data_IF_295163910067
#
_entry.id   IF_295163910067
#
_cell.length_a   1.000
_cell.length_b   1.000
_cell.length_c   1.000
_cell.angle_alpha   90.00
_cell.angle_beta   90.00
_cell.angle_gamma   90.00
#
_symmetry.space_group_name_H-M   'P 1'
#
loop_
_entity.id
_entity.type
_entity.pdbx_description
1 polymer ?
#
# COMPACT_ATOMS: atom_id res chain seq x y z
N UNK A 1 -132.37 37.93 -65.45
CA UNK A 1 -131.43 36.92 -65.77
C UNK A 1 -130.15 36.64 -65.32
N UNK A 2 -129.98 36.26 -65.20
CA UNK A 2 -128.38 35.12 -64.47
C UNK A 2 -127.22 34.82 -65.67
N UNK A 3 -126.41 35.41 -65.64
CA UNK A 3 -125.40 35.31 -66.45
C UNK A 3 -124.11 33.82 -66.04
N UNK A 4 -124.38 33.11 -66.86
CA UNK A 4 -123.53 32.09 -66.14
C UNK A 4 -122.12 32.07 -66.47
N UNK A 5 -120.77 31.73 -65.75
CA UNK A 5 -119.71 32.42 -66.15
C UNK A 5 -119.16 31.14 -66.80
N UNK A 6 -118.64 30.72 -67.75
CA UNK A 6 -117.66 29.61 -68.22
C UNK A 6 -117.11 29.54 -67.32
N UNK A 7 -116.01 28.68 -66.61
CA UNK A 7 -114.95 27.93 -66.18
C UNK A 7 -113.85 27.51 -67.57
N UNK A 8 -113.06 28.20 -68.19
CA UNK A 8 -112.33 28.06 -68.90
C UNK A 8 -111.29 26.92 -68.37
N UNK A 9 -111.47 25.41 -69.01
CA UNK A 9 -110.57 24.63 -68.38
C UNK A 9 -109.21 24.67 -68.59
N UNK A 10 -108.21 24.46 -67.47
CA UNK A 10 -106.72 24.16 -67.48
C UNK A 10 -106.34 23.44 -68.38
N UNK A 11 -105.36 23.96 -69.20
CA UNK A 11 -105.27 22.72 -70.19
C UNK A 11 -104.09 21.61 -70.13
N UNK A 12 -104.70 20.42 -70.30
CA UNK A 12 -104.83 19.32 -70.64
C UNK A 12 -102.34 19.22 -70.31
N UNK A 13 -101.74 20.12 -71.33
CA UNK A 13 -100.81 20.41 -71.54
C UNK A 13 -99.78 21.29 -70.01
N UNK A 14 -100.90 22.21 -69.73
CA UNK A 14 -99.88 22.63 -67.87
C UNK A 14 -99.91 21.74 -67.45
N UNK A 15 -101.32 20.95 -67.03
CA UNK A 15 -100.72 19.70 -65.54
C UNK A 15 -99.88 18.58 -65.95
N UNK A 16 -99.50 18.65 -67.29
CA UNK A 16 -98.42 17.72 -67.97
C UNK A 16 -97.10 17.97 -67.50
N UNK A 17 -97.32 19.42 -68.08
CA UNK A 17 -95.41 20.01 -67.44
C UNK A 17 -95.61 20.35 -66.03
N UNK A 18 -95.78 20.29 -65.41
CA UNK A 18 -96.26 20.06 -64.00
C UNK A 18 -95.57 18.91 -63.27
N UNK A 19 -96.28 17.80 -63.71
CA UNK A 19 -96.41 16.75 -63.31
C UNK A 19 -94.76 16.22 -63.90
N UNK A 20 -94.69 16.54 -64.96
CA UNK A 20 -93.12 16.07 -65.44
C UNK A 20 -92.31 16.81 -64.73
N UNK A 21 -92.25 18.00 -64.80
CA UNK A 21 -91.16 18.86 -63.69
C UNK A 21 -91.11 18.64 -62.58
N UNK A 22 -92.31 18.55 -61.61
CA UNK A 22 -92.26 17.34 -60.34
C UNK A 22 -91.59 16.35 -59.85
N UNK A 23 -92.21 15.43 -61.36
CA UNK A 23 -91.29 13.95 -61.35
C UNK A 23 -90.05 14.18 -61.80
N UNK A 24 -89.78 15.38 -62.35
CA UNK A 24 -87.82 15.10 -62.49
C UNK A 24 -87.10 15.99 -61.39
N UNK A 25 -88.04 16.79 -60.72
CA UNK A 25 -87.26 17.51 -59.80
C UNK A 25 -87.16 16.29 -58.17
N UNK A 26 -88.57 15.45 -58.54
CA UNK A 26 -88.45 14.42 -57.15
C UNK A 26 -87.12 13.00 -57.41
N UNK A 27 -87.30 12.66 -59.04
CA UNK A 27 -85.90 11.95 -59.20
C UNK A 27 -84.62 12.36 -59.24
N UNK A 28 -84.48 13.79 -59.01
CA UNK A 28 -83.46 14.45 -58.98
C UNK A 28 -82.83 14.36 -57.42
N UNK A 29 -83.95 14.40 -56.70
CA UNK A 29 -84.13 14.39 -55.11
C UNK A 29 -83.72 13.03 -54.70
N UNK A 30 -84.34 12.02 -55.33
CA UNK A 30 -83.99 10.85 -55.19
C UNK A 30 -82.35 10.54 -55.53
N UNK A 31 -82.54 10.62 -56.97
CA UNK A 31 -80.65 10.41 -57.43
C UNK A 31 -79.72 11.46 -56.46
N UNK A 32 -79.97 12.45 -55.71
CA UNK A 32 -79.30 12.97 -54.70
C UNK A 32 -79.07 12.49 -53.56
N UNK A 33 -79.66 11.74 -52.88
CA UNK A 33 -79.77 11.31 -51.80
C UNK A 33 -79.36 9.49 -51.80
N UNK A 34 -79.53 9.04 -53.06
CA UNK A 34 -79.12 7.89 -53.11
C UNK A 34 -77.82 7.69 -53.79
N UNK A 35 -77.12 9.02 -54.20
CA UNK A 35 -76.20 8.86 -54.70
C UNK A 35 -74.75 10.17 -54.02
N UNK A 36 -75.58 10.57 -52.67
CA UNK A 36 -74.87 11.19 -51.73
C UNK A 36 -73.78 10.21 -51.39
N UNK A 37 -72.63 10.20 -51.66
CA UNK A 37 -71.93 9.41 -50.45
C UNK A 37 -71.91 9.97 -49.18
N UNK A 38 -72.15 8.96 -48.43
CA UNK A 38 -72.06 9.15 -47.35
C UNK A 38 -70.47 9.51 -46.46
N UNK A 39 -69.73 10.57 -47.37
CA UNK A 39 -68.81 10.83 -46.25
C UNK A 39 -69.20 10.37 -44.98
N UNK A 40 -69.05 8.97 -44.21
CA UNK A 40 -68.56 8.91 -43.27
C UNK A 40 -66.87 9.11 -42.69
N UNK A 41 -66.69 10.48 -42.65
CA UNK A 41 -65.56 10.47 -42.13
C UNK A 41 -65.51 9.95 -40.54
N UNK A 42 -65.13 8.80 -40.21
CA UNK A 42 -65.04 8.62 -38.73
C UNK A 42 -64.75 9.95 -38.09
N UNK A 43 -65.38 10.37 -37.49
CA UNK A 43 -65.23 11.52 -36.73
C UNK A 43 -64.40 10.82 -35.62
N UNK A 44 -63.04 10.94 -35.22
CA UNK A 44 -61.57 10.16 -34.73
C UNK A 44 -62.80 10.77 -33.15
N UNK A 45 -63.11 9.36 -33.06
CA UNK A 45 -63.78 8.98 -31.62
C UNK A 45 -62.47 9.75 -30.22
N UNK A 46 -63.52 11.06 -30.21
CA UNK A 46 -62.94 11.77 -28.89
C UNK A 46 -61.44 11.07 -27.92
N UNK A 47 -62.76 9.73 -27.36
CA UNK A 47 -61.63 8.99 -26.56
C UNK A 47 -60.21 8.67 -27.22
N UNK A 48 -60.05 8.21 -28.43
CA UNK A 48 -59.06 7.74 -29.16
C UNK A 48 -58.09 9.62 -29.36
N UNK A 49 -58.45 10.17 -29.45
CA UNK A 49 -57.86 11.31 -29.35
C UNK A 49 -56.90 11.68 -27.88
N UNK A 50 -58.23 11.32 -27.07
CA UNK A 50 -57.22 11.91 -25.89
C UNK A 50 -56.45 10.60 -25.17
N UNK A 51 -56.89 9.61 -25.32
CA UNK A 51 -56.26 8.46 -25.34
C UNK A 51 -54.56 8.75 -26.16
N UNK A 52 -54.17 9.31 -27.39
CA UNK A 52 -53.36 9.35 -27.88
C UNK A 52 -52.24 11.08 -27.48
N UNK A 53 -53.36 12.01 -26.77
CA UNK A 53 -52.71 13.12 -26.12
C UNK A 53 -52.44 12.61 -25.00
N UNK A 54 -52.69 12.10 -24.13
CA UNK A 54 -52.10 11.65 -22.41
C UNK A 54 -51.14 10.65 -22.66
N UNK A 55 -50.90 9.90 -24.00
CA UNK A 55 -49.75 8.93 -23.93
C UNK A 55 -48.78 10.39 -24.78
N UNK A 56 -48.56 11.05 -25.82
CA UNK A 56 -47.90 12.02 -25.24
C UNK A 56 -47.10 12.75 -24.61
N UNK A 57 -48.23 13.60 -24.16
CA UNK A 57 -48.12 13.93 -22.50
C UNK A 57 -47.09 13.16 -21.66
N UNK A 58 -47.47 11.59 -21.59
CA UNK A 58 -46.65 10.75 -20.74
C UNK A 58 -45.07 10.53 -21.32
N UNK A 59 -44.79 10.14 -22.69
CA UNK A 59 -43.76 10.35 -23.41
C UNK A 59 -42.92 11.91 -23.18
N UNK A 60 -43.87 12.62 -23.36
CA UNK A 60 -42.76 14.02 -23.22
C UNK A 60 -42.38 14.35 -21.64
N UNK A 61 -43.07 13.89 -21.01
CA UNK A 61 -42.85 13.80 -19.28
C UNK A 61 -41.20 12.70 -19.07
N UNK A 62 -41.61 11.53 -20.01
CA UNK A 62 -40.47 10.82 -19.52
C UNK A 62 -38.97 11.50 -20.67
N UNK A 63 -39.49 11.68 -21.72
CA UNK A 63 -38.13 12.52 -22.66
C UNK A 63 -37.06 13.92 -21.63
N UNK A 64 -38.31 14.24 -21.09
CA UNK A 64 -37.79 15.28 -20.24
C UNK A 64 -36.60 15.14 -19.32
N UNK A 65 -37.77 14.28 -18.58
CA UNK A 65 -36.43 13.47 -17.30
C UNK A 65 -35.54 12.68 -17.55
N UNK A 66 -35.24 12.16 -19.10
CA UNK A 66 -34.37 11.14 -19.42
C UNK A 66 -33.14 12.67 -20.02
N UNK A 67 -33.87 13.61 -20.44
CA UNK A 67 -33.03 15.01 -20.93
C UNK A 67 -31.90 15.71 -19.72
N UNK A 68 -33.03 15.86 -18.87
CA UNK A 68 -32.21 16.42 -17.56
C UNK A 68 -31.22 15.25 -16.73
N UNK A 69 -31.26 14.20 -16.92
CA UNK A 69 -30.36 13.00 -16.56
C UNK A 69 -29.43 13.06 -17.42
N UNK A 70 -29.67 12.98 -18.74
CA UNK A 70 -28.27 12.94 -19.28
C UNK A 70 -27.38 14.85 -19.27
N UNK A 71 -28.25 15.61 -19.00
CA UNK A 71 -26.96 16.55 -18.76
C UNK A 71 -26.64 16.24 -17.61
N UNK A 72 -27.30 15.77 -16.69
CA UNK A 72 -26.07 15.72 -15.33
C UNK A 72 -24.79 14.51 -15.07
N UNK A 73 -25.28 13.84 -16.11
CA UNK A 73 -24.43 12.91 -16.42
C UNK A 73 -23.22 13.26 -17.55
N UNK A 74 -23.58 14.06 -18.43
CA UNK A 74 -22.69 14.85 -19.02
C UNK A 74 -22.10 15.30 -18.72
N UNK A 75 -22.15 16.52 -17.39
CA UNK A 75 -21.67 17.60 -16.50
C UNK A 75 -20.91 16.19 -15.33
N UNK A 76 -20.92 16.02 -15.08
CA UNK A 76 -20.61 15.11 -13.85
C UNK A 76 -19.33 14.06 -14.72
N UNK A 77 -19.21 14.07 -16.29
CA UNK A 77 -18.07 13.30 -16.70
C UNK A 77 -17.08 14.21 -17.48
N UNK A 78 -17.29 15.85 -17.33
CA UNK A 78 -16.94 16.90 -17.81
C UNK A 78 -16.23 17.34 -16.45
N UNK A 79 -16.82 17.39 -15.46
CA UNK A 79 -16.00 17.28 -14.17
C UNK A 79 -14.76 16.24 -13.98
N UNK A 80 -15.58 14.96 -13.85
CA UNK A 80 -14.18 13.37 -13.89
C UNK A 80 -12.98 13.94 -14.67
N UNK A 81 -13.48 14.33 -15.82
CA UNK A 81 -12.35 14.36 -17.04
C UNK A 81 -11.47 15.80 -16.81
N UNK A 82 -11.52 17.05 -15.85
CA UNK A 82 -10.98 17.53 -15.60
C UNK A 82 -10.36 17.40 -14.41
N UNK A 83 -10.89 16.12 -13.41
CA UNK A 83 -9.96 15.77 -12.46
C UNK A 83 -9.51 14.92 -12.37
N UNK A 84 -9.17 14.06 -13.72
CA UNK A 84 -7.99 13.62 -14.38
C UNK A 84 -7.16 13.69 -14.30
N UNK A 85 -7.29 14.83 -15.70
CA UNK A 85 -6.50 15.89 -16.31
C UNK A 85 -5.32 16.59 -15.57
N UNK A 86 -5.77 17.15 -14.24
CA UNK A 86 -5.35 17.30 -13.13
C UNK A 86 -4.53 16.84 -12.57
N UNK A 87 -5.01 14.94 -12.09
CA UNK A 87 -4.16 14.36 -11.60
C UNK A 87 -2.82 13.71 -12.69
N UNK A 88 -3.35 13.92 -13.92
CA UNK A 88 -2.34 13.14 -14.63
C UNK A 88 -1.26 13.96 -14.85
N UNK A 89 -1.44 15.74 -14.76
CA UNK A 89 -0.35 16.81 -14.87
C UNK A 89 0.44 16.60 -13.39
N UNK A 90 -0.59 16.83 -12.49
CA UNK A 90 0.55 16.54 -11.53
C UNK A 90 1.56 15.30 -11.04
N UNK A 91 0.65 14.08 -11.67
CA UNK A 91 1.60 12.98 -11.88
C UNK A 91 3.00 12.85 -12.91
N UNK A 92 2.20 13.33 -13.80
CA UNK A 92 3.93 13.82 -14.43
C UNK A 92 4.74 14.36 -14.12
N UNK A 93 4.20 15.46 -13.67
CA UNK A 93 5.77 16.45 -12.34
C UNK A 93 6.06 15.64 -11.82
N UNK A 94 5.34 14.98 -10.73
CA UNK A 94 5.71 14.14 -9.92
C UNK A 94 7.20 13.32 -10.44
N UNK A 95 6.81 12.41 -11.45
CA UNK A 95 7.72 11.69 -11.97
C UNK A 95 8.44 12.32 -12.67
N UNK A 96 8.53 13.30 -13.16
CA UNK A 96 9.81 14.18 -13.67
C UNK A 96 10.59 14.79 -12.70
N UNK A 97 10.61 15.04 -11.41
CA UNK A 97 10.90 15.28 -9.77
C UNK A 97 11.92 14.09 -9.79
N UNK A 98 11.09 12.79 -9.68
CA UNK A 98 11.32 11.52 -9.16
C UNK A 98 12.34 11.09 -9.95
N UNK A 99 12.32 10.90 -11.07
CA UNK A 99 13.70 11.20 -12.39
C UNK A 99 14.92 11.45 -12.31
N UNK A 100 14.80 13.06 -11.74
CA UNK A 100 15.93 14.29 -11.03
C UNK A 100 16.42 13.72 -10.09
N UNK A 101 15.80 13.07 -9.05
CA UNK A 101 16.05 12.96 -8.19
C UNK A 101 17.00 11.17 -7.96
N UNK A 102 16.25 10.63 -9.04
CA UNK A 102 16.89 9.01 -9.16
C UNK A 102 18.44 9.69 -9.78
N UNK A 103 18.60 10.42 -10.75
CA UNK A 103 19.59 10.57 -11.52
C UNK A 103 20.94 11.51 -10.53
N UNK A 104 20.47 12.39 -9.66
CA UNK A 104 20.88 12.73 -8.31
C UNK A 104 21.67 11.57 -7.85
N UNK A 105 21.21 10.77 -7.15
CA UNK A 105 21.18 9.68 -6.59
C UNK A 105 21.80 8.26 -6.86
N UNK A 106 21.97 8.14 -8.11
CA UNK A 106 22.96 7.82 -9.20
C UNK A 106 24.21 8.04 -9.39
N UNK A 107 24.54 9.42 -9.50
CA UNK A 107 25.84 10.40 -9.13
C UNK A 107 26.52 10.02 -8.26
N UNK A 108 25.28 9.98 -6.74
CA UNK A 108 26.49 10.26 -5.60
C UNK A 108 26.89 8.62 -5.18
N UNK A 109 26.14 7.42 -6.11
CA UNK A 109 26.08 6.12 -5.42
C UNK A 109 27.49 6.09 -6.26
N UNK A 110 27.75 6.88 -8.08
CA UNK A 110 29.03 6.31 -8.68
C UNK A 110 30.16 7.41 -7.64
N UNK A 111 29.78 8.40 -7.49
CA UNK A 111 31.01 9.25 -6.51
C UNK A 111 31.48 8.18 -4.63
N UNK A 112 30.39 7.65 -4.45
CA UNK A 112 30.52 7.33 -2.71
C UNK A 112 31.41 5.58 -3.92
N UNK A 113 31.01 5.02 -4.47
CA UNK A 113 31.61 3.71 -5.24
C UNK A 113 32.95 3.84 -5.71
N UNK A 114 33.50 5.43 -6.13
CA UNK A 114 34.74 5.59 -6.60
C UNK A 114 35.52 6.24 -5.20
N UNK A 115 34.85 6.47 -3.85
CA UNK A 115 35.83 6.99 -3.03
C UNK A 115 35.94 5.56 -2.12
N UNK A 116 35.42 4.39 -2.09
CA UNK A 116 35.44 2.98 -1.76
C UNK A 116 36.26 2.13 -2.65
N UNK A 117 36.45 2.37 -3.65
CA UNK A 117 37.58 2.11 -4.67
C UNK A 117 39.11 2.40 -3.68
N UNK A 118 38.82 3.87 -4.02
CA UNK A 118 40.36 4.58 -3.70
C UNK A 118 40.80 4.08 -2.08
N UNK A 119 39.72 4.20 -0.93
CA UNK A 119 39.90 3.63 0.57
C UNK A 119 40.61 2.17 0.90
N UNK A 120 39.56 1.21 -0.78
CA UNK A 120 40.13 -0.32 -0.65
C UNK A 120 41.93 -0.02 -1.08
N UNK A 121 42.22 0.80 -1.88
CA UNK A 121 43.50 1.02 -2.81
C UNK A 121 44.53 1.02 -1.12
N UNK A 122 44.07 2.39 -0.76
CA UNK A 122 44.91 2.70 0.60
C UNK A 122 45.10 1.61 1.54
N UNK A 123 44.27 0.98 1.95
CA UNK A 123 44.30 0.06 2.91
C UNK A 123 45.50 -1.12 2.17
N UNK A 124 44.64 -1.89 0.89
CA UNK A 124 45.98 -2.52 -0.15
C UNK A 124 47.45 -2.26 0.58
N UNK A 125 47.70 -0.81 -0.20
CA UNK A 125 49.20 -0.03 -0.07
C UNK A 125 49.38 0.28 1.58
N UNK A 126 48.11 0.12 2.41
CA UNK A 126 49.29 0.64 3.51
C UNK A 126 49.23 -0.90 4.11
N UNK A 127 48.38 -2.28 4.24
CA UNK A 127 48.33 -3.76 4.29
C UNK A 127 49.75 -4.31 3.73
N UNK A 128 50.04 -3.75 2.58
CA UNK A 128 51.70 -4.17 2.15
C UNK A 128 52.92 -3.78 3.25
N UNK A 129 52.85 -3.20 3.50
CA UNK A 129 54.11 -2.87 4.73
C UNK A 129 53.80 -3.09 6.29
N UNK A 130 52.87 -4.10 6.10
CA UNK A 130 52.37 -4.62 8.17
C UNK A 130 51.95 -5.70 8.11
N UNK A 131 52.89 -6.83 7.71
CA UNK A 131 51.97 -8.08 8.28
C UNK A 131 50.88 -8.29 9.82
N UNK A 132 50.36 -7.69 9.97
CA UNK A 132 49.14 -8.23 10.57
C UNK A 132 47.88 -7.73 10.56
N UNK A 133 46.89 -9.03 9.93
CA UNK A 133 45.42 -8.53 9.64
C UNK A 133 45.31 -8.54 10.54
N UNK A 134 44.70 -6.91 10.65
CA UNK A 134 43.78 -6.66 11.77
C UNK A 134 42.30 -7.12 12.10
N UNK A 135 42.25 -8.13 12.71
CA UNK A 135 41.21 -8.71 12.98
C UNK A 135 39.90 -7.81 13.70
N UNK A 136 39.83 -6.26 13.11
CA UNK A 136 39.07 -5.46 13.78
C UNK A 136 38.15 -4.25 12.72
N UNK A 137 37.32 -4.70 13.07
CA UNK A 137 35.97 -3.42 12.13
C UNK A 137 35.48 -2.61 13.17
N UNK A 138 35.50 -1.17 12.69
CA UNK A 138 35.19 -0.29 13.48
C UNK A 138 35.49 -0.19 15.06
N UNK A 139 37.22 -0.66 14.80
CA UNK A 139 37.74 -0.77 15.88
C UNK A 139 36.86 -1.75 17.23
N UNK A 140 36.09 -2.70 16.74
CA UNK A 140 36.21 -4.48 17.73
C UNK A 140 36.72 -5.08 17.10
N UNK A 141 37.37 -6.39 17.57
CA UNK A 141 37.86 -7.26 17.37
C UNK A 141 37.35 -8.34 16.78
N UNK A 142 36.93 -8.98 15.67
CA UNK A 142 36.60 -10.01 15.18
C UNK A 142 37.21 -11.14 14.93
N UNK A 143 37.21 -11.60 16.39
CA UNK A 143 38.03 -13.42 16.75
C UNK A 143 36.87 -14.41 17.20
N UNK A 144 36.01 -13.95 16.98
CA UNK A 144 34.69 -14.69 17.33
C UNK A 144 34.39 -15.82 16.37
N UNK A 145 34.49 -16.92 16.74
CA UNK A 145 33.88 -18.37 15.93
C UNK A 145 32.05 -18.43 15.70
N UNK A 146 31.40 -17.88 16.40
CA UNK A 146 30.17 -17.80 16.94
C UNK A 146 29.34 -16.65 17.22
N UNK A 147 28.33 -16.54 16.53
CA UNK A 147 27.96 -15.27 16.67
C UNK A 147 26.14 -14.97 17.28
N UNK A 148 25.83 -14.57 18.49
CA UNK A 148 24.18 -14.23 18.29
C UNK A 148 23.99 -12.92 18.35
N UNK A 149 22.99 -12.85 17.58
CA UNK A 149 22.09 -11.48 17.43
C UNK A 149 21.01 -11.41 18.67
N UNK A 150 20.75 -10.57 19.44
CA UNK A 150 19.46 -9.90 20.07
C UNK A 150 18.96 -9.00 19.83
N UNK A 151 18.01 -9.35 18.85
CA UNK A 151 17.70 -7.82 17.91
C UNK A 151 16.10 -7.66 18.71
N UNK A 152 16.11 -6.21 19.47
CA UNK A 152 14.97 -5.65 20.12
C UNK A 152 13.37 -5.58 18.67
N UNK A 153 12.69 -6.35 18.79
CA UNK A 153 11.51 -6.37 17.79
C UNK A 153 10.64 -5.10 17.53
N UNK A 154 10.89 -4.26 19.00
CA UNK A 154 9.27 -3.49 19.45
C UNK A 154 9.08 -2.48 18.08
N UNK A 155 7.99 -2.05 18.37
CA UNK A 155 7.73 -0.88 17.20
C UNK A 155 8.57 0.52 17.04
N UNK A 156 9.22 0.32 17.98
CA UNK A 156 10.33 1.83 17.63
C UNK A 156 11.22 1.13 16.65
N UNK A 157 11.60 0.17 17.38
CA UNK A 157 13.23 -0.78 16.12
C UNK A 157 12.34 -1.57 14.43
N UNK A 158 11.01 -1.45 14.88
CA UNK A 158 10.29 -1.84 13.14
C UNK A 158 10.24 -0.32 12.56
N UNK A 159 10.04 0.50 13.02
CA UNK A 159 10.33 1.91 11.77
C UNK A 159 11.45 2.50 11.34
N UNK A 160 12.76 1.41 11.69
CA UNK A 160 14.14 1.61 11.06
C UNK A 160 14.79 0.14 10.74
N UNK A 161 13.46 -0.83 10.13
CA UNK A 161 13.89 -2.46 10.31
C UNK A 161 14.96 -2.43 9.19
N UNK A 162 14.72 -1.43 8.21
CA UNK A 162 15.81 -2.13 7.27
C UNK A 162 16.83 -1.54 7.28
N UNK A 163 17.31 -0.66 7.89
CA UNK A 163 18.68 -0.33 8.33
C UNK A 163 19.03 -1.32 9.51
N UNK A 164 18.07 -2.07 10.45
CA UNK A 164 18.30 -3.08 11.03
C UNK A 164 19.18 -4.13 10.65
N UNK A 165 18.27 -4.75 9.46
CA UNK A 165 18.41 -5.66 8.19
C UNK A 165 20.15 -5.48 8.19
N UNK A 166 20.55 -4.21 7.18
CA UNK A 166 21.25 -3.64 6.81
C UNK A 166 22.62 -3.97 7.70
N UNK A 167 22.68 -3.86 9.01
CA UNK A 167 23.64 -3.80 9.93
C UNK A 167 23.82 -5.61 10.43
N UNK A 168 22.58 -6.06 10.41
CA UNK A 168 23.02 -7.61 10.45
C UNK A 168 24.04 -8.04 9.20
N UNK A 169 23.37 -7.86 7.94
CA UNK A 169 23.81 -8.45 6.67
C UNK A 169 26.25 -7.63 6.86
N UNK A 170 26.13 -6.44 7.34
CA UNK A 170 27.19 -5.95 7.42
C UNK A 170 28.63 -6.71 8.36
N UNK A 171 27.30 -7.00 9.17
CA UNK A 171 27.93 -7.42 10.48
C UNK A 171 28.44 -9.17 10.14
N UNK A 172 27.50 -9.75 9.52
CA UNK A 172 27.27 -10.77 9.00
C UNK A 172 28.84 -11.48 7.74
N UNK A 173 29.42 -10.50 7.01
CA UNK A 173 30.06 -10.37 5.81
C UNK A 173 31.54 -9.84 6.70
N UNK A 174 31.39 -8.97 8.03
CA UNK A 174 32.35 -8.56 8.72
C UNK A 174 33.24 -10.32 9.06
N UNK A 175 32.73 -11.18 9.18
CA UNK A 175 32.51 -12.64 10.02
C UNK A 175 32.92 -13.54 8.55
N UNK A 176 33.96 -13.76 8.26
CA UNK A 176 34.41 -14.42 6.56
C UNK A 176 34.37 -16.60 7.02
N UNK A 177 34.71 -16.37 8.71
CA UNK A 177 35.19 -17.85 8.94
C UNK A 177 34.05 -17.82 10.62
N UNK A 178 33.31 -17.53 10.59
CA UNK A 178 31.79 -17.75 11.13
C UNK A 178 31.15 -19.47 10.93
N UNK A 179 31.47 -20.38 11.93
CA UNK A 179 30.68 -21.80 12.54
C UNK A 179 29.77 -21.78 12.89
N UNK A 180 29.01 -21.13 13.63
CA UNK A 180 27.24 -20.96 13.92
C UNK A 180 27.31 -19.22 14.16
N UNK A 181 25.93 -19.04 14.38
CA UNK A 181 25.26 -18.05 13.79
C UNK A 181 24.04 -18.40 14.72
N UNK A 182 23.46 -17.73 15.69
CA UNK A 182 22.01 -17.66 16.42
C UNK A 182 21.27 -15.75 16.75
N UNK A 183 20.08 -16.18 16.27
CA UNK A 183 19.01 -14.63 16.65
C UNK A 183 17.98 -15.27 17.57
N UNK A 184 17.69 -13.96 18.29
CA UNK A 184 16.71 -14.09 19.26
C UNK A 184 16.15 -12.93 19.13
N UNK A 185 14.96 -12.55 19.36
CA UNK A 185 14.56 -11.37 19.78
C UNK A 185 15.28 -10.88 21.30
N UNK A 186 15.00 -9.94 22.21
CA UNK A 186 15.34 -9.27 23.34
C UNK A 186 14.41 -10.10 24.68
N UNK A 187 13.58 -10.44 24.21
CA UNK A 187 12.35 -11.88 25.09
C UNK A 187 13.35 -12.93 25.26
N UNK A 188 14.21 -13.56 24.28
CA UNK A 188 15.41 -14.67 24.44
C UNK A 188 14.78 -15.67 23.19
N UNK A 189 13.47 -15.38 22.27
CA UNK A 189 13.06 -16.18 21.63
C UNK A 189 13.75 -16.01 20.07
N UNK A 190 13.79 -17.44 19.86
CA UNK A 190 14.42 -17.50 18.54
C UNK A 190 13.62 -17.32 17.16
N UNK A 191 14.33 -16.99 15.96
CA UNK A 191 13.84 -16.45 14.96
C UNK A 191 13.55 -18.35 14.42
N UNK A 192 14.40 -18.97 14.57
CA UNK A 192 13.69 -20.27 14.05
C UNK A 192 13.34 -21.56 15.58
N UNK A 193 12.40 -20.88 16.27
CA UNK A 193 12.07 -21.86 17.47
C UNK A 193 12.01 -23.60 17.24
N UNK A 194 11.25 -24.30 15.84
CA UNK A 194 11.22 -24.71 15.41
C UNK A 194 12.58 -25.83 15.62
N UNK A 195 13.93 -25.00 15.61
CA UNK A 195 15.14 -26.00 15.70
C UNK A 195 15.60 -25.87 16.40
N UNK A 196 15.30 -25.38 17.76
CA UNK A 196 15.84 -25.48 18.91
C UNK A 196 16.66 -24.68 18.86
N UNK A 197 17.45 -25.37 20.37
CA UNK A 197 18.65 -24.74 21.12
C UNK A 197 19.96 -24.91 20.09
N UNK A 198 19.75 -25.00 18.48
CA UNK A 198 21.21 -25.52 17.64
C UNK A 198 21.55 -24.64 16.87
N UNK A 199 22.76 -24.70 16.88
CA UNK A 199 23.53 -23.56 16.03
C UNK A 199 23.52 -23.47 14.25
N UNK A 200 22.51 -22.35 13.71
CA UNK A 200 22.79 -22.69 12.16
C UNK A 200 24.21 -22.06 11.48
N UNK A 201 24.19 -23.13 10.44
CA UNK A 201 25.68 -23.33 10.36
C UNK A 201 25.87 -22.23 9.58
N UNK A 202 26.73 -21.25 9.45
CA UNK A 202 27.15 -19.75 8.71
C UNK A 202 27.11 -19.93 7.45
N UNK A 203 26.89 -20.93 6.30
CA UNK A 203 27.61 -20.98 4.84
C UNK A 203 26.07 -19.81 4.26
N UNK A 204 26.49 -19.81 3.05
CA UNK A 204 26.04 -18.26 2.24
C UNK A 204 24.14 -18.57 2.34
N UNK A 205 23.76 -19.67 2.25
CA UNK A 205 22.57 -19.86 2.16
C UNK A 205 21.44 -19.80 3.31
N UNK A 206 22.57 -20.42 4.48
CA UNK A 206 21.60 -19.99 5.81
C UNK A 206 21.73 -18.88 5.84
N UNK A 207 22.63 -17.89 5.85
CA UNK A 207 22.40 -16.38 5.91
C UNK A 207 21.84 -15.49 5.11
N UNK A 208 21.70 -16.30 4.37
CA UNK A 208 20.21 -15.31 3.38
C UNK A 208 18.98 -15.98 3.79
N UNK A 209 18.92 -17.30 3.77
CA UNK A 209 17.60 -17.45 4.99
C UNK A 209 17.56 -16.39 5.97
N UNK A 210 18.49 -16.41 7.02
CA UNK A 210 18.71 -15.64 8.33
C UNK A 210 17.58 -13.88 7.70
N UNK A 211 18.77 -13.28 6.77
CA UNK A 211 18.10 -12.30 6.60
C UNK A 211 16.56 -12.08 5.40
N UNK A 212 16.28 -13.15 4.97
CA UNK A 212 15.11 -13.26 4.57
C UNK A 212 14.25 -13.31 5.43
N UNK A 213 14.13 -14.14 6.66
CA UNK A 213 13.50 -14.21 7.96
C UNK A 213 13.63 -13.20 9.07
N UNK A 214 14.31 -12.61 9.18
CA UNK A 214 14.42 -11.55 9.75
C UNK A 214 13.57 -10.22 8.97
N UNK A 215 13.60 -10.22 7.65
CA UNK A 215 13.22 -9.17 6.68
C UNK A 215 11.29 -9.41 6.99
N UNK A 216 10.65 -10.10 7.44
CA UNK A 216 8.99 -10.87 7.67
C UNK A 216 9.08 -11.20 9.43
N UNK A 217 9.97 -11.24 10.11
CA UNK A 217 9.72 -11.45 11.95
C UNK A 217 9.02 -10.10 12.32
N UNK A 218 8.04 -10.56 12.94
CA UNK A 218 6.62 -9.91 13.79
C UNK A 218 7.38 -9.02 14.63
N UNK A 219 6.55 -7.76 15.13
CA UNK A 219 6.95 -6.76 16.50
C UNK A 219 6.41 -7.88 17.31
N UNK A 220 7.71 -8.42 18.30
CA UNK A 220 7.05 -9.62 19.46
C UNK A 220 7.98 -9.18 21.11
N UNK A 221 9.08 -8.52 20.87
CA UNK A 221 9.91 -7.66 22.20
C UNK A 221 9.28 -6.44 23.03
N UNK A 222 9.77 -6.61 24.04
CA UNK A 222 9.68 -5.32 24.95
C UNK A 222 10.87 -5.02 24.82
N UNK A 223 11.35 -3.43 24.75
CA UNK A 223 13.01 -3.06 24.74
C UNK A 223 13.48 -2.97 26.08
N UNK A 224 14.43 -4.77 25.97
CA UNK A 224 14.61 -4.83 27.56
C UNK A 224 15.38 -6.37 26.92
N UNK A 225 16.63 -6.34 26.48
CA UNK A 225 18.04 -6.99 26.19
C UNK A 225 18.24 -8.11 27.57
N UNK A 226 17.76 -8.11 28.72
CA UNK A 226 18.12 -8.89 29.43
C UNK A 226 17.77 -10.23 29.72
N UNK A 227 16.95 -10.69 29.42
CA UNK A 227 16.23 -11.99 29.07
C UNK A 227 17.22 -12.65 27.64
N UNK A 228 17.19 -12.37 26.90
CA UNK A 228 17.74 -12.41 25.26
C UNK A 228 19.60 -12.52 26.15
N UNK A 229 19.71 -11.37 26.86
CA UNK A 229 21.44 -11.99 27.10
C UNK A 229 21.51 -13.11 28.37
N UNK A 230 20.93 -13.38 28.85
CA UNK A 230 20.69 -14.64 29.88
C UNK A 230 20.49 -15.82 29.09
N UNK A 231 19.54 -15.55 27.99
CA UNK A 231 19.63 -17.16 27.34
C UNK A 231 20.62 -17.55 26.74
N UNK A 232 21.42 -16.07 26.24
CA UNK A 232 22.23 -16.51 25.35
C UNK A 232 23.42 -17.08 25.70
N UNK A 233 23.58 -16.41 26.65
CA UNK A 233 24.82 -17.15 27.85
C UNK A 233 24.76 -18.31 28.01
N UNK A 234 23.31 -18.70 29.05
CA UNK A 234 23.00 -20.25 29.89
C UNK A 234 23.06 -21.02 28.57
N UNK A 235 22.43 -20.76 27.42
CA UNK A 235 21.96 -21.89 26.76
C UNK A 235 22.95 -21.97 25.60
N UNK A 236 24.02 -21.21 24.87
CA UNK A 236 24.55 -21.30 24.18
C UNK A 236 26.17 -21.31 24.29
N UNK A 237 26.33 -20.52 25.10
CA UNK A 237 28.14 -20.93 25.80
C UNK A 237 28.64 -22.34 26.13
N UNK A 238 29.75 -22.39 25.55
CA UNK A 238 30.99 -23.46 25.76
C UNK A 238 31.81 -23.26 25.35
N UNK A 239 32.87 -23.84 26.82
CA UNK A 239 34.54 -23.33 27.26
C UNK A 239 35.11 -23.36 25.59
N UNK A 240 34.88 -24.75 24.60
CA UNK A 240 35.56 -24.68 23.67
C UNK A 240 34.74 -23.81 22.21
N UNK A 241 34.15 -22.83 22.58
CA UNK A 241 33.68 -21.85 21.60
C UNK A 241 33.74 -20.16 21.52
N UNK A 242 34.48 -19.39 20.67
CA UNK A 242 34.51 -17.89 20.68
C UNK A 242 33.28 -17.42 20.41
N UNK A 243 32.30 -16.76 21.05
CA UNK A 243 31.24 -16.19 20.71
C UNK A 243 31.06 -14.98 21.63
N UNK A 244 30.44 -13.92 20.59
CA UNK A 244 30.22 -12.51 20.48
C UNK A 244 28.71 -12.58 20.49
N UNK A 245 28.31 -11.74 21.44
CA UNK A 245 26.91 -11.10 21.27
C UNK A 245 26.50 -9.84 20.43
N UNK A 246 25.91 -9.91 19.83
CA UNK A 246 25.41 -8.45 19.31
C UNK A 246 24.14 -8.15 19.58
N UNK A 247 23.61 -7.10 20.75
CA UNK A 247 22.88 -6.66 20.89
C UNK A 247 22.38 -5.37 20.05
N UNK A 248 21.00 -5.28 19.71
CA UNK A 248 20.76 -4.08 18.21
C UNK A 248 19.26 -3.74 19.57
N UNK A 249 19.19 -2.44 19.78
CA UNK A 249 18.34 -1.44 20.20
C UNK A 249 18.07 -0.07 20.53
N UNK A 250 17.19 0.29 20.64
CA UNK A 250 17.18 1.96 20.39
C UNK A 250 16.90 2.74 22.35
N UNK A 251 16.34 1.86 22.80
CA UNK A 251 15.94 1.97 24.29
C UNK A 251 16.39 0.56 25.35
N UNK A 252 15.90 1.32 26.35
CA UNK A 252 16.37 -0.06 27.90
C UNK A 252 15.09 0.59 28.75
N UNK A 253 14.00 -0.67 28.66
CA UNK A 253 13.27 -0.27 29.80
C UNK A 253 13.03 -1.84 30.25
N UNK A 254 13.82 -1.93 31.04
CA UNK A 254 14.28 -3.36 31.87
C UNK A 254 14.02 -2.98 33.74
N UNK A 255 13.36 -3.97 34.21
CA UNK A 255 13.20 -3.36 35.78
C UNK A 255 14.53 -2.81 36.27
N UNK A 256 15.42 -2.79 35.77
CA UNK A 256 17.13 -3.07 37.01
C UNK A 256 17.38 -1.59 36.38
N UNK A 257 17.97 -0.78 37.60
CA UNK A 257 19.20 0.48 37.03
C UNK A 257 20.39 -0.15 36.54
N UNK A 258 20.81 0.92 35.46
CA UNK A 258 21.64 0.74 34.65
C UNK A 258 23.12 -0.57 35.46
N UNK A 259 23.54 0.23 36.67
CA UNK A 259 24.12 -0.28 37.50
C UNK A 259 23.65 -2.15 37.65
N UNK A 260 22.63 -2.37 37.67
CA UNK A 260 21.96 -3.61 38.09
C UNK A 260 22.22 -4.61 37.25
N UNK A 261 21.60 -3.87 36.03
CA UNK A 261 22.19 -4.57 34.64
C UNK A 261 23.30 -5.36 34.68
N UNK A 262 24.63 -4.11 34.25
CA UNK A 262 25.50 -4.91 34.46
C UNK A 262 26.32 -5.27 35.10
N UNK A 263 26.04 -5.33 36.99
CA UNK A 263 25.86 -6.52 37.88
C UNK A 263 25.39 -7.44 37.56
N UNK A 264 24.54 -7.81 37.01
CA UNK A 264 23.42 -8.99 36.90
C UNK A 264 24.34 -9.86 35.50
N UNK A 265 25.25 -8.85 34.28
CA UNK A 265 25.81 -9.76 33.48
C UNK A 265 26.90 -10.11 33.62
N UNK A 266 27.74 -8.95 34.74
CA UNK A 266 29.11 -9.66 35.40
C UNK A 266 29.03 -11.21 35.97
N UNK A 267 27.95 -11.00 36.90
CA UNK A 267 27.39 -12.43 37.26
C UNK A 267 27.14 -13.82 36.30
N UNK A 268 26.51 -13.50 35.44
CA UNK A 268 26.54 -14.41 34.26
C UNK A 268 27.44 -14.68 33.18
N UNK A 269 27.87 -13.75 32.87
CA UNK A 269 29.74 -13.63 31.82
C UNK A 269 30.68 -13.43 33.01
N UNK A 270 30.82 -14.53 33.38
CA UNK A 270 32.37 -14.43 34.65
C UNK A 270 33.29 -14.39 33.71
N UNK A 271 34.51 -14.10 34.40
CA UNK A 271 35.99 -14.68 33.76
C UNK A 271 36.73 -15.62 33.77
N UNK A 272 36.79 -16.40 32.54
CA UNK A 272 37.39 -17.80 32.66
C UNK A 272 38.48 -17.39 33.57
N UNK A 273 39.12 -19.13 33.52
CA UNK A 273 40.50 -19.43 34.47
C UNK A 273 41.62 -18.53 33.33
N UNK A 274 41.36 -18.35 31.86
CA UNK A 274 42.41 -17.78 31.29
C UNK A 274 42.24 -15.91 31.93
N UNK A 275 41.35 -15.23 32.36
CA UNK A 275 41.19 -13.88 32.60
C UNK A 275 40.20 -13.14 31.49
N UNK A 276 39.63 -14.02 30.92
CA UNK A 276 38.79 -13.74 29.81
C UNK A 276 36.99 -13.94 29.63
N UNK A 277 36.40 -13.14 29.52
CA UNK A 277 34.88 -13.42 29.52
C UNK A 277 34.10 -14.77 28.52
N UNK A 278 33.55 -15.07 29.49
CA UNK A 278 32.70 -16.36 28.87
C UNK A 278 32.29 -16.12 27.23
N UNK A 279 31.47 -14.85 26.79
CA UNK A 279 31.07 -14.24 25.70
C UNK A 279 31.69 -12.63 25.55
N UNK A 280 31.78 -12.15 24.43
CA UNK A 280 32.20 -10.91 24.06
C UNK A 280 30.93 -10.32 23.98
N UNK A 281 30.76 -9.04 24.61
CA UNK A 281 29.38 -8.57 23.96
C UNK A 281 29.63 -6.92 23.10
N UNK A 282 28.73 -6.64 22.09
CA UNK A 282 29.10 -5.53 21.11
C UNK A 282 27.46 -4.92 21.57
N UNK A 283 27.17 -4.15 21.30
CA UNK A 283 25.59 -3.57 20.86
C UNK A 283 25.67 -2.22 19.99
N UNK A 284 24.45 -2.45 19.15
CA UNK A 284 24.58 -1.25 18.11
C UNK A 284 23.21 -0.73 18.55
N UNK A 285 22.99 0.99 19.00
CA UNK A 285 22.45 1.83 19.43
C UNK A 285 21.51 2.60 18.29
N UNK A 286 20.07 2.44 17.71
CA UNK A 286 19.23 2.91 16.55
C UNK A 286 18.82 4.36 17.09
N UNK A 287 18.53 5.21 16.66
CA UNK A 287 18.37 6.34 16.54
C UNK A 287 16.39 6.20 16.40
N UNK A 288 15.56 5.52 16.78
CA UNK A 288 14.48 5.15 17.04
C UNK A 288 14.06 5.47 18.41
N UNK A 289 12.80 5.86 18.60
CA UNK A 289 12.06 6.18 19.88
C UNK A 289 12.55 7.49 20.63
N UNK A 290 12.46 7.63 21.59
CA UNK A 290 12.69 8.97 22.59
C UNK A 290 14.51 9.26 22.90
N UNK A 291 14.71 10.29 22.41
CA UNK A 291 15.82 11.15 22.98
C UNK A 291 16.84 10.72 24.35
N UNK A 292 15.58 10.60 25.33
CA UNK A 292 16.19 10.25 27.04
C UNK A 292 15.78 8.28 26.95
N UNK A 293 15.59 7.78 26.37
CA UNK A 293 15.21 6.39 26.42
C UNK A 293 16.79 6.18 25.41
N UNK A 294 17.64 6.32 24.31
CA UNK A 294 18.58 6.47 23.79
C UNK A 294 19.72 6.82 24.09
N UNK A 295 19.45 7.71 25.25
CA UNK A 295 20.90 8.41 25.97
C UNK A 295 21.08 7.16 26.96
N UNK A 296 19.98 6.63 27.67
CA UNK A 296 20.07 5.67 28.91
C UNK A 296 20.55 4.31 27.95
N UNK A 297 20.25 4.06 27.27
CA UNK A 297 20.13 2.79 26.46
C UNK A 297 21.74 3.03 25.86
N UNK A 298 22.46 3.95 25.54
CA UNK A 298 23.84 4.09 24.88
C UNK A 298 24.40 4.25 26.12
N UNK A 299 24.05 4.58 27.26
CA UNK A 299 25.16 4.74 28.96
C UNK A 299 25.44 3.23 29.18
N UNK A 300 24.25 2.79 29.15
CA UNK A 300 23.94 1.13 29.67
C UNK A 300 24.69 0.15 28.75
N UNK A 301 24.51 0.45 27.39
CA UNK A 301 25.62 -0.94 26.24
C UNK A 301 26.84 -0.15 26.52
N UNK A 302 27.35 1.16 26.47
CA UNK A 302 28.97 1.46 26.37
C UNK A 302 29.47 0.71 27.46
N UNK A 303 29.25 0.84 28.87
CA UNK A 303 29.35 0.56 30.08
C UNK A 303 29.71 -1.07 29.86
N UNK A 304 28.43 -2.63 29.72
CA UNK A 304 28.17 -3.43 29.13
C UNK A 304 29.24 -3.71 28.45
N UNK A 305 29.19 -2.93 27.67
CA UNK A 305 30.23 -3.58 26.08
C UNK A 305 31.64 -3.86 26.40
N UNK A 306 31.90 -2.53 26.68
CA UNK A 306 33.70 -2.33 27.70
C UNK A 306 33.89 -3.29 28.50
N UNK A 307 33.23 -3.61 29.53
CA UNK A 307 33.11 -4.72 30.32
C UNK A 307 33.41 -6.36 29.87
N UNK A 308 32.95 -6.27 28.63
CA UNK A 308 32.64 -7.75 28.50
C UNK A 308 33.80 -7.59 27.09
N UNK A 309 34.87 -6.96 27.23
CA UNK A 309 35.37 -7.31 25.98
C UNK A 309 34.88 -6.78 24.59
N UNK A 310 33.68 -6.04 24.37
CA UNK A 310 33.27 -5.47 23.13
C UNK A 310 32.76 -4.02 23.37
N UNK A 311 32.60 -3.43 22.26
CA UNK A 311 32.22 -2.19 21.83
C UNK A 311 30.83 -1.97 21.56
N UNK A 312 30.12 -0.99 22.02
CA UNK A 312 29.09 0.11 21.93
C UNK A 312 29.13 0.89 20.42
N UNK A 313 28.49 0.70 19.58
CA UNK A 313 28.00 1.57 18.37
C UNK A 313 26.63 2.45 18.32
N UNK A 314 27.04 3.68 18.33
CA UNK A 314 25.52 4.66 18.12
C UNK A 314 25.16 4.86 17.09
N UNK A 315 24.04 4.66 16.11
CA UNK A 315 23.98 5.19 14.93
C UNK A 315 23.55 6.78 14.61
#
# INVERSE_FOLDING_TARGET
MRKKRSLEGISLSFLDVISCGFGAILLMLVLVRAFSPSISTPSPDLNDIERKLTKLLEENQSLEKNLIRLERIKKNQELESLRIAQNLKSATEREKKLSQEISQVDLQKQELLRQEEEIKQKIETLQAGESSVSDTVAGIKIDSEYVIFIIDTSGSMRSDWLNVLSKVEQILISYPTLKGIQIMDADGDLLFPYQGLVWNKANLQNRQEILSALARWPEQSLSNPEKGIKKAITNFHSPDKKIAIWIFADDYQGERTVDSLIKFVDNINVVARDGKRLVTINAIGFRTGFESSRMRFALAMRELCERNGGAFIGL
#
